data_IF_854347639297
#
_entry.id   IF_854347639297
#
_cell.length_a   1.000
_cell.length_b   1.000
_cell.length_c   1.000
_cell.angle_alpha   90.00
_cell.angle_beta   90.00
_cell.angle_gamma   90.00
#
_symmetry.space_group_name_H-M   'P 1'
#
loop_
_entity.id
_entity.type
_entity.pdbx_description
1 polymer ?
#
# COMPACT_ATOMS: atom_id res chain seq x y z
N UNK A 1 -13.36 -5.05 4.25
CA UNK A 1 -12.60 -4.37 2.97
C UNK A 1 -13.13 -4.74 1.86
N UNK A 2 -13.07 -3.99 0.97
CA UNK A 2 -12.77 -5.09 -0.38
C UNK A 2 -12.03 -4.41 -1.12
N UNK A 3 -11.02 -5.01 -1.79
CA UNK A 3 -10.15 -4.93 -3.01
C UNK A 3 -10.16 -5.01 -4.15
N UNK A 4 -10.01 -4.54 -4.97
CA UNK A 4 -9.90 -4.27 -6.15
C UNK A 4 -8.13 -4.08 -6.84
N UNK A 5 -7.97 -4.32 -8.52
CA UNK A 5 -6.72 -4.23 -8.97
C UNK A 5 -6.61 -4.47 -10.86
N UNK A 6 -6.00 -3.98 -10.81
CA UNK A 6 -5.06 -4.48 -12.31
C UNK A 6 -3.81 -4.73 -12.03
N UNK A 7 -2.87 -5.80 -12.79
CA UNK A 7 -1.87 -6.45 -12.68
C UNK A 7 -1.64 -5.96 -14.06
N UNK A 8 -0.44 -4.75 -14.06
CA UNK A 8 0.06 -3.83 -15.31
C UNK A 8 1.31 -4.74 -15.91
N UNK A 9 2.24 -5.43 -15.00
CA UNK A 9 3.27 -6.62 -14.81
C UNK A 9 3.29 -7.50 -14.29
N UNK A 10 3.89 -8.65 -14.75
CA UNK A 10 4.39 -9.65 -13.89
C UNK A 10 5.47 -10.69 -14.58
N UNK A 11 6.26 -10.39 -13.18
CA UNK A 11 7.93 -10.70 -13.31
C UNK A 11 8.09 -12.12 -12.96
N UNK A 12 9.20 -12.25 -13.07
CA UNK A 12 9.54 -13.39 -12.36
C UNK A 12 9.61 -13.78 -10.50
N UNK A 13 9.06 -14.51 -10.11
CA UNK A 13 8.88 -14.23 -8.72
C UNK A 13 8.05 -13.36 -7.94
N UNK A 14 7.73 -13.10 -7.29
CA UNK A 14 6.82 -12.32 -6.59
C UNK A 14 6.48 -10.55 -7.68
N UNK A 15 8.00 -10.69 -7.91
CA UNK A 15 7.67 -8.83 -8.74
C UNK A 15 6.49 -8.69 -9.52
N UNK A 16 5.80 -8.02 -9.32
CA UNK A 16 4.66 -7.38 -9.87
C UNK A 16 4.31 -5.21 -9.64
N UNK A 17 4.02 -5.01 -10.54
CA UNK A 17 3.66 -3.46 -11.04
C UNK A 17 2.01 -3.53 -11.06
N UNK A 18 1.71 -2.68 -10.78
CA UNK A 18 -0.23 -2.87 -11.21
C UNK A 18 -0.75 -1.31 -10.23
N UNK A 19 -2.04 -1.75 -10.49
CA UNK A 19 -3.11 -0.53 -9.60
C UNK A 19 -3.04 -1.39 -8.56
N UNK A 20 -3.98 -0.95 -7.65
CA UNK A 20 -4.69 -1.33 -6.27
C UNK A 20 -5.72 0.06 -5.79
N UNK A 21 -6.80 -0.80 -5.19
CA UNK A 21 -7.87 -0.32 -5.16
C UNK A 21 -8.43 -0.74 -3.72
N UNK A 22 -9.07 -0.07 -2.28
CA UNK A 22 -9.46 -0.58 -1.09
C UNK A 22 -10.07 0.58 -0.63
N UNK A 23 -11.39 -0.13 0.09
CA UNK A 23 -12.76 0.76 0.66
C UNK A 23 -11.98 0.87 1.84
N UNK A 24 -12.54 2.48 2.54
CA UNK A 24 -12.02 2.53 3.96
C UNK A 24 -12.41 1.08 4.92
N UNK A 25 -11.54 1.12 5.70
CA UNK A 25 -11.07 0.27 6.91
C UNK A 25 -10.02 0.18 7.52
N UNK A 26 -9.54 -0.40 8.98
CA UNK A 26 -8.29 -0.65 9.60
C UNK A 26 -8.19 -2.29 9.12
N UNK A 27 -6.97 -1.97 8.62
CA UNK A 27 -5.48 -3.29 8.13
C UNK A 27 -4.75 -3.48 9.04
N UNK A 28 -4.11 -4.99 8.91
CA UNK A 28 -3.08 -5.32 9.31
C UNK A 28 -2.46 -5.51 8.58
N UNK A 29 -1.04 -5.58 8.28
CA UNK A 29 0.01 -6.35 7.27
C UNK A 29 1.17 -6.54 7.93
N UNK A 30 1.99 -7.39 7.22
CA UNK A 30 3.52 -8.18 7.73
C UNK A 30 3.39 -8.02 5.85
N UNK A 31 4.82 -7.43 5.33
CA UNK A 31 4.93 -7.17 4.11
C UNK A 31 6.02 -8.40 3.79
N UNK A 32 6.06 -9.28 2.67
CA UNK A 32 7.20 -10.17 2.74
C UNK A 32 7.76 -9.98 1.35
N UNK A 33 7.68 -8.65 0.18
CA UNK A 33 7.98 -7.79 -0.28
C UNK A 33 8.29 -6.61 -0.19
N UNK A 34 9.09 -5.99 -1.14
CA UNK A 34 9.61 -4.55 -0.93
C UNK A 34 8.46 -3.80 -1.99
N UNK A 35 7.91 -2.95 -1.60
CA UNK A 35 7.11 -2.48 -1.91
C UNK A 35 7.28 -1.06 -2.22
N UNK A 36 7.01 -0.15 -3.37
CA UNK A 36 7.19 1.39 -3.91
C UNK A 36 5.71 1.73 -4.28
N UNK A 37 5.31 2.83 -3.17
CA UNK A 37 3.66 3.08 -3.41
C UNK A 37 3.52 4.49 -3.90
N UNK A 38 3.01 4.46 -5.01
CA UNK A 38 2.41 6.13 -4.95
C UNK A 38 1.31 6.18 -5.00
N UNK A 39 0.66 7.27 -4.50
CA UNK A 39 -1.21 7.31 -4.41
C UNK A 39 -1.71 8.25 -4.96
N UNK A 40 -3.00 7.94 -5.47
CA UNK A 40 -3.67 8.09 -7.05
C UNK A 40 -4.64 8.87 -6.32
N UNK A 41 -5.75 8.40 -5.51
CA UNK A 41 -6.48 8.91 -4.37
C UNK A 41 -7.46 8.86 -3.71
N UNK A 42 -7.86 8.69 -2.00
CA UNK A 42 -8.35 8.67 -0.93
C UNK A 42 -7.11 9.39 -0.16
N UNK A 43 -7.12 8.46 0.89
CA UNK A 43 -6.03 8.91 2.15
C UNK A 43 -6.03 7.70 2.71
N UNK A 44 -5.37 7.75 3.67
CA UNK A 44 -4.83 6.72 5.03
C UNK A 44 -3.72 6.66 6.13
N UNK A 45 -3.99 6.79 7.27
CA UNK A 45 -2.88 6.87 8.15
C UNK A 45 -1.98 5.39 8.07
N UNK A 46 -1.29 5.69 8.12
CA UNK A 46 0.17 4.35 8.10
C UNK A 46 1.01 4.14 9.22
N UNK A 47 0.87 3.51 10.02
CA UNK A 47 1.50 3.47 11.46
C UNK A 47 2.39 1.89 11.62
N UNK A 48 3.49 2.19 11.52
CA UNK A 48 4.36 1.13 11.74
C UNK A 48 4.78 0.61 13.15
N UNK A 49 4.97 -0.83 13.43
CA UNK A 49 4.72 -1.14 15.07
C UNK A 49 5.97 -0.20 15.64
N UNK A 50 7.12 0.07 15.21
CA UNK A 50 8.01 0.42 15.72
C UNK A 50 8.24 2.21 15.80
N UNK A 51 7.14 2.47 15.19
CA UNK A 51 7.14 4.31 14.72
C UNK A 51 5.88 5.09 15.48
N UNK A 52 5.86 6.15 14.37
CA UNK A 52 5.04 6.85 14.02
C UNK A 52 4.01 6.73 13.14
N UNK A 53 2.97 7.40 13.32
CA UNK A 53 1.96 7.41 12.26
C UNK A 53 2.28 8.55 11.56
N UNK A 54 2.24 7.58 9.60
CA UNK A 54 1.72 8.84 8.86
C UNK A 54 0.55 9.23 8.03
N UNK A 55 0.12 10.49 8.06
CA UNK A 55 -0.52 10.09 7.34
C UNK A 55 -0.37 10.42 5.90
N UNK A 56 -0.68 9.84 4.68
CA UNK A 56 -0.53 9.82 3.25
C UNK A 56 -2.44 10.00 2.37
N UNK A 57 -1.81 10.73 1.24
CA UNK A 57 -2.82 10.71 0.45
C UNK A 57 -2.12 10.92 -1.15
N UNK A 58 -3.48 11.45 -1.95
CA UNK A 58 -2.62 11.66 -3.29
C UNK A 58 -1.27 12.52 -3.67
N UNK A 59 -0.65 12.20 -4.22
CA UNK A 59 0.67 12.58 -4.78
C UNK A 59 1.76 11.95 -3.60
N UNK A 60 1.47 11.85 -2.39
CA UNK A 60 2.49 11.01 -1.61
C UNK A 60 2.99 9.42 -2.44
N UNK A 61 4.39 9.55 -2.35
CA UNK A 61 5.17 8.50 -2.68
C UNK A 61 6.15 8.05 -1.20
N UNK A 62 5.93 7.06 -1.43
CA UNK A 62 6.65 6.15 -0.34
C UNK A 62 7.14 4.74 -0.45
N UNK A 63 8.00 4.54 -0.12
CA UNK A 63 8.79 2.96 0.21
C UNK A 63 8.73 2.45 1.59
N UNK A 64 8.08 1.21 1.13
CA UNK A 64 7.97 -0.05 2.35
C UNK A 64 8.98 -1.30 2.18
N UNK A 65 9.83 -1.20 3.03
CA UNK A 65 10.58 -2.41 3.30
C UNK A 65 9.95 -4.05 3.09
N UNK A 66 10.51 -4.83 2.79
CA UNK A 66 10.63 -6.31 3.11
C UNK A 66 10.60 -6.42 4.60
N UNK A 67 10.05 -7.36 5.42
CA UNK A 67 9.52 -6.97 7.04
C UNK A 67 8.80 -6.03 7.67
N UNK A 68 8.27 -4.96 6.60
CA UNK A 68 7.49 -3.99 7.66
C UNK A 68 6.79 -4.84 8.20
N UNK A 69 6.06 -4.39 9.25
CA UNK A 69 4.47 -4.77 9.80
C UNK A 69 3.78 -3.05 10.70
N UNK A 70 2.89 -3.09 10.49
CA UNK A 70 1.79 -1.90 11.44
C UNK A 70 0.52 -2.00 10.63
N UNK A 71 -0.04 -1.13 11.14
CA UNK A 71 -1.67 -0.99 10.43
C UNK A 71 -1.87 -0.15 9.42
N UNK A 72 -2.93 -0.04 8.21
CA UNK A 72 -3.07 0.77 6.92
C UNK A 72 -4.44 1.07 7.69
N UNK A 73 -4.54 2.61 8.02
CA UNK A 73 -6.41 3.03 8.42
C UNK A 73 -6.53 3.51 7.04
N UNK A 74 -7.55 3.18 6.25
CA UNK A 74 -8.01 3.76 5.37
C UNK A 74 -9.32 4.75 5.57
N UNK A 75 -9.43 5.83 4.96
CA UNK A 75 -10.32 6.73 5.89
C UNK A 75 -11.10 6.93 4.69
N UNK A 76 -11.04 7.30 3.65
CA UNK A 76 -11.39 7.04 2.43
C UNK A 76 -10.81 5.84 1.17
N UNK A 77 -11.82 5.80 0.55
CA UNK A 77 -11.44 4.52 -0.87
C UNK A 77 -9.19 4.91 -1.04
N UNK A 78 -8.76 4.39 -1.23
CA UNK A 78 -7.27 4.64 -1.80
C UNK A 78 -7.25 3.69 -2.68
N UNK A 79 -6.46 4.58 -3.80
CA UNK A 79 -6.45 4.21 -5.38
C UNK A 79 -4.64 4.54 -5.19
N UNK A 80 -3.92 3.33 -5.34
CA UNK A 80 -2.40 3.37 -5.69
C UNK A 80 -1.90 2.62 -6.65
N UNK A 81 -0.63 3.27 -7.29
CA UNK A 81 0.13 2.17 -8.10
C UNK A 81 1.00 1.77 -7.16
N UNK A 82 1.25 0.34 -7.31
CA UNK A 82 2.23 -0.20 -6.49
C UNK A 82 3.50 -1.06 -7.98
N UNK A 83 4.70 -1.07 -7.12
CA UNK A 83 5.63 -2.41 -7.65
C UNK A 83 6.08 -2.79 -6.20
N UNK A 84 6.05 -4.25 -6.61
CA UNK A 84 6.52 -5.09 -5.34
C UNK A 84 7.43 -6.00 -6.14
N UNK A 85 8.87 -6.18 -5.37
CA UNK A 85 9.73 -7.13 -5.66
C UNK A 85 10.45 -7.96 -4.47
#
# INVERSE_FOLDING_TARGET
MNTSGTILWQGEGDAQTGVWECTAGPSRWLLDTNEFVHIVAGSMTITPDDGSPALVGPGDTFFVPKGWSGTWDIHETVRKLYVIF
#
